data_IF_438110056869
#
_entry.id   IF_438110056869
#
_cell.length_a   1.000
_cell.length_b   1.000
_cell.length_c   1.000
_cell.angle_alpha   90.00
_cell.angle_beta   90.00
_cell.angle_gamma   90.00
#
_symmetry.space_group_name_H-M   'P 1'
#
loop_
_entity.id
_entity.type
_entity.pdbx_description
1 polymer ?
#
# COMPACT_ATOMS: atom_id res chain seq x y z
N UNK A 1 -9.06 -2.74 -18.86
CA UNK A 1 -9.02 -3.74 -18.12
C UNK A 1 -8.85 -3.75 -16.76
N UNK A 2 -10.28 -4.26 -16.02
CA UNK A 2 -10.14 -4.47 -14.47
C UNK A 2 -9.07 -5.10 -13.54
N UNK A 3 -8.39 -4.36 -12.78
CA UNK A 3 -7.80 -4.84 -12.04
C UNK A 3 -8.24 -5.95 -11.08
N UNK A 4 -7.53 -7.14 -10.65
CA UNK A 4 -7.45 -8.16 -9.75
C UNK A 4 -8.75 -7.80 -8.28
N UNK A 5 -9.50 -8.79 -7.69
CA UNK A 5 -9.95 -7.92 -6.95
C UNK A 5 -8.79 -7.67 -5.20
N UNK A 6 -7.51 -8.85 -5.14
CA UNK A 6 -6.69 -8.48 -4.40
C UNK A 6 -5.60 -6.56 -4.76
N UNK A 7 -5.42 -6.78 -6.03
CA UNK A 7 -4.88 -5.44 -6.12
C UNK A 7 -5.38 -4.13 -6.02
N UNK A 8 -7.15 -4.01 -6.47
CA UNK A 8 -8.11 -3.45 -6.01
C UNK A 8 -8.56 -3.05 -4.40
N UNK A 9 -8.60 -4.15 -3.78
CA UNK A 9 -8.12 -3.87 -2.03
C UNK A 9 -7.25 -3.17 -2.11
N UNK A 10 -5.73 -3.39 -2.30
CA UNK A 10 -4.23 -2.46 -1.66
C UNK A 10 -4.70 -1.59 -2.31
N UNK A 11 -5.04 -1.05 -3.92
CA UNK A 11 -4.90 0.51 -4.25
C UNK A 11 -6.06 1.11 -3.38
N UNK A 12 -7.52 0.38 -3.06
CA UNK A 12 -8.53 1.16 -2.70
C UNK A 12 -7.90 1.88 -1.01
N UNK A 13 -7.31 0.80 0.22
CA UNK A 13 -6.40 1.09 0.90
C UNK A 13 -5.55 2.59 1.16
N UNK A 14 -4.67 2.08 0.07
CA UNK A 14 -3.61 3.07 -0.55
C UNK A 14 -3.91 4.37 -0.62
N UNK A 15 -5.53 4.78 -1.38
CA UNK A 15 -5.80 5.56 -1.56
C UNK A 15 -6.31 6.50 -0.84
N UNK A 16 -7.05 5.82 0.34
CA UNK A 16 -8.04 6.17 1.19
C UNK A 16 -7.29 6.76 2.45
N UNK A 17 -5.97 6.24 2.53
CA UNK A 17 -4.89 6.72 3.54
C UNK A 17 -4.32 8.05 3.24
N UNK A 18 -3.67 7.99 1.36
CA UNK A 18 -2.84 9.34 1.11
C UNK A 18 -4.11 10.50 1.12
N UNK A 19 -5.74 10.13 0.79
CA UNK A 19 -6.73 11.04 1.06
C UNK A 19 -6.72 11.30 2.23
N UNK A 20 -6.35 10.80 3.55
CA UNK A 20 -5.74 11.47 5.07
C UNK A 20 -7.71 11.28 5.59
N UNK A 21 -8.02 10.29 4.72
CA UNK A 21 -9.50 9.07 5.59
C UNK A 21 -9.02 8.48 6.89
N UNK A 22 -10.00 8.10 7.68
CA UNK A 22 -9.72 7.61 9.06
C UNK A 22 -8.76 6.18 8.76
N UNK A 23 -8.17 5.62 7.55
CA UNK A 23 -7.28 4.66 7.28
C UNK A 23 -6.00 5.03 7.87
N UNK A 24 -5.43 4.51 8.80
CA UNK A 24 -4.27 4.36 9.69
C UNK A 24 -3.12 3.25 8.84
N UNK A 25 -2.33 3.96 8.52
CA UNK A 25 -1.14 2.70 8.63
C UNK A 25 -1.13 1.02 8.95
N UNK A 26 -1.12 1.16 10.26
CA UNK A 26 -1.30 0.10 10.80
C UNK A 26 -2.77 -1.21 10.53
N UNK A 27 -3.62 -0.28 9.90
CA UNK A 27 -4.82 -1.14 9.47
C UNK A 27 -4.48 -1.31 7.83
N UNK A 28 -3.91 -0.73 7.02
CA UNK A 28 -3.50 -1.10 5.53
C UNK A 28 -2.40 -2.42 5.95
N UNK A 29 -1.63 -2.12 6.80
CA UNK A 29 -0.65 -3.03 6.89
C UNK A 29 -1.22 -4.62 7.08
N UNK A 30 -2.51 -4.61 8.15
CA UNK A 30 -3.04 -5.51 8.65
C UNK A 30 -3.91 -6.06 7.70
N UNK A 31 -4.66 -5.22 6.52
CA UNK A 31 -4.93 -6.07 5.34
C UNK A 31 -4.21 -6.05 4.51
N UNK A 32 -2.68 -5.79 3.97
CA UNK A 32 -1.54 -6.60 3.37
C UNK A 32 -1.12 -7.57 4.13
N UNK A 33 -1.04 -8.15 5.32
CA UNK A 33 -0.49 -9.50 5.74
C UNK A 33 -1.97 -10.19 5.62
N UNK A 34 -2.81 -10.01 5.56
CA UNK A 34 -4.09 -11.19 5.31
C UNK A 34 -3.62 -11.55 3.42
N UNK A 35 -3.69 -10.49 3.08
CA UNK A 35 -3.28 -10.98 1.61
C UNK A 35 -2.43 -11.63 1.34
N UNK A 36 -0.67 -11.62 1.51
CA UNK A 36 0.48 -11.70 1.78
C UNK A 36 0.20 -13.74 2.36
N UNK A 37 -0.31 -13.43 3.40
CA UNK A 37 -0.30 -14.91 4.28
C UNK A 37 -1.61 -15.95 3.17
N UNK A 38 -2.63 -15.39 2.35
CA UNK A 38 -3.31 -16.20 1.74
C UNK A 38 -2.58 -16.26 0.24
N UNK A 39 -1.36 -15.82 0.17
CA UNK A 39 -0.78 -16.38 -1.07
C UNK A 39 -1.46 -15.34 -2.46
N UNK A 40 -2.43 -14.42 -1.65
CA UNK A 40 -3.18 -13.94 -2.92
C UNK A 40 -2.37 -12.88 -3.84
N UNK A 41 -1.29 -11.82 -2.95
CA UNK A 41 -0.06 -11.36 -3.79
C UNK A 41 0.96 -11.26 -2.64
N UNK A 42 1.89 -10.92 -3.15
CA UNK A 42 3.40 -11.34 -3.07
C UNK A 42 3.65 -9.33 -2.75
N UNK A 43 4.42 -9.14 -1.42
CA UNK A 43 5.22 -7.78 -1.63
C UNK A 43 5.62 -7.15 -2.48
N UNK A 44 6.23 -7.97 -3.80
CA UNK A 44 6.71 -7.20 -4.88
C UNK A 44 5.47 -6.42 -5.71
N UNK A 45 4.36 -7.37 -5.46
CA UNK A 45 3.33 -6.65 -6.21
C UNK A 45 2.57 -5.55 -5.79
N UNK A 46 2.78 -5.72 -4.12
CA UNK A 46 2.41 -4.62 -3.10
C UNK A 46 3.14 -3.46 -3.75
N UNK A 47 4.56 -3.34 -3.38
CA UNK A 47 5.00 -2.55 -3.59
C UNK A 47 5.04 -1.72 -5.01
N UNK A 48 4.87 -2.71 -6.31
CA UNK A 48 4.32 -2.05 -7.24
C UNK A 48 3.36 -1.78 -7.69
N UNK A 49 2.29 -1.81 -7.14
CA UNK A 49 1.08 -1.00 -6.88
C UNK A 49 1.46 0.56 -5.91
N UNK A 50 2.31 0.82 -5.30
CA UNK A 50 2.26 1.74 -4.89
C UNK A 50 3.06 2.30 -5.67
N UNK A 51 4.10 2.00 -6.46
CA UNK A 51 4.76 2.67 -7.45
C UNK A 51 4.15 3.29 -8.72
N UNK A 52 3.04 2.55 -8.71
CA UNK A 52 2.10 2.89 -9.74
C UNK A 52 1.44 4.12 -9.31
N UNK A 53 0.79 4.58 -8.05
CA UNK A 53 0.06 5.06 -7.47
C UNK A 53 1.24 6.31 -7.15
N UNK A 54 2.49 6.05 -6.97
CA UNK A 54 3.13 7.00 -6.71
C UNK A 54 3.33 8.31 -8.08
N UNK A 55 3.18 7.49 -9.41
CA UNK A 55 3.77 7.92 -10.76
C UNK A 55 2.64 8.18 -11.78
N UNK A 56 1.30 7.86 -10.73
CA UNK A 56 0.30 7.96 -11.36
C UNK A 56 -0.34 9.68 -11.04
N UNK A 57 0.18 11.02 -11.59
CA UNK A 57 -0.26 11.92 -11.47
C UNK A 57 -1.96 11.87 -11.20
N UNK A 58 -2.75 11.47 -12.05
CA UNK A 58 -4.33 11.92 -11.30
C UNK A 58 -4.07 11.05 -10.15
N UNK A 59 -3.73 10.34 -9.64
CA UNK A 59 -3.72 9.52 -8.44
C UNK A 59 -3.68 10.31 -7.30
N UNK A 60 -5.05 11.08 -6.48
CA UNK A 60 -5.24 11.94 -5.13
C UNK A 60 -4.55 13.50 -6.02
N UNK A 61 -4.96 13.95 -6.90
CA UNK A 61 -4.84 15.73 -7.52
C UNK A 61 -4.46 16.84 -6.58
N UNK A 62 -5.38 16.19 -5.11
CA UNK A 62 -5.52 17.46 -4.17
C UNK A 62 -4.17 17.25 -2.97
N UNK A 63 -3.23 15.89 -3.60
CA UNK A 63 -1.83 16.47 -2.92
C UNK A 63 -0.90 16.75 -2.98
N UNK A 64 0.07 17.16 -2.85
CA UNK A 64 1.35 17.31 -3.34
C UNK A 64 2.44 16.07 -3.47
N UNK A 65 3.12 16.07 -4.23
CA UNK A 65 3.65 14.76 -4.75
C UNK A 65 5.05 14.84 -3.88
N UNK A 66 5.75 15.72 -3.16
CA UNK A 66 6.36 15.61 -2.14
C UNK A 66 4.98 14.71 -0.36
N UNK A 67 3.95 15.28 -0.15
CA UNK A 67 3.12 14.57 0.98
C UNK A 67 3.30 13.14 0.12
N UNK A 68 2.57 13.08 -1.07
CA UNK A 68 2.56 11.46 -1.68
C UNK A 68 3.54 10.73 -1.39
N UNK A 69 4.65 11.27 -2.26
CA UNK A 69 5.97 10.63 -1.59
C UNK A 69 6.14 10.14 -0.16
N UNK A 70 6.51 10.99 0.94
CA UNK A 70 6.72 10.82 1.97
C UNK A 70 5.24 10.17 2.81
N UNK A 71 4.64 10.25 2.24
CA UNK A 71 3.31 8.88 3.24
C UNK A 71 3.43 7.61 2.26
N UNK A 72 3.87 7.72 0.91
CA UNK A 72 4.31 6.24 0.48
C UNK A 72 5.10 5.66 1.48
N UNK A 73 6.35 6.35 1.28
CA UNK A 73 7.76 5.78 1.77
C UNK A 73 7.59 5.44 3.46
N UNK A 74 6.09 6.13 4.25
CA UNK A 74 6.22 6.00 5.52
C UNK A 74 5.33 4.39 5.14
N UNK A 75 4.57 3.92 4.21
CA UNK A 75 4.05 2.35 3.76
C UNK A 75 5.52 1.59 3.24
N UNK A 76 5.59 1.84 2.77
CA UNK A 76 6.98 0.86 2.40
C UNK A 76 8.01 0.60 3.37
N UNK A 77 8.42 1.79 4.46
CA UNK A 77 8.98 1.38 5.50
C UNK A 77 7.75 0.34 6.66
N UNK A 78 6.58 0.74 6.50
CA UNK A 78 6.24 0.00 7.40
C UNK A 78 6.38 -1.76 6.85
N UNK A 79 5.89 -1.77 5.46
CA UNK A 79 6.10 -3.03 4.92
C UNK A 79 7.44 -3.67 5.19
N UNK A 80 8.30 -3.22 5.21
CA UNK A 80 9.39 -3.79 4.94
C UNK A 80 9.99 -4.11 6.90
N UNK A 81 9.54 -3.79 7.74
CA UNK A 81 9.29 -4.33 8.95
C UNK A 81 8.09 -5.60 9.04
N UNK A 82 7.16 -5.53 8.45
CA UNK A 82 6.01 -6.66 8.41
C UNK A 82 6.98 -8.25 7.97
N UNK A 83 7.76 -8.07 6.75
CA UNK A 83 8.70 -8.84 6.39
C UNK A 83 9.66 -9.44 7.28
N UNK A 84 10.44 -8.51 8.30
CA UNK A 84 11.36 -8.38 9.24
C UNK A 84 10.77 -9.57 9.98
N UNK A 85 9.49 -9.56 10.64
CA UNK A 85 8.80 -10.38 11.66
C UNK A 85 8.89 -11.79 11.12
N UNK A 86 8.60 -12.24 9.93
CA UNK A 86 8.12 -13.35 9.60
C UNK A 86 9.96 -14.35 9.56
N UNK A 87 11.00 -13.41 9.71
CA UNK A 87 12.12 -14.19 9.73
C UNK A 87 12.50 -14.92 11.28
N UNK A 88 12.00 -14.67 11.99
CA UNK A 88 12.00 -14.89 13.34
C UNK A 88 11.13 -15.90 14.07
N UNK A 89 10.29 -16.89 13.17
CA UNK A 89 9.53 -17.86 13.52
C UNK A 89 10.24 -19.54 13.14
#
# INVERSE_FOLDING_TARGET
MLFPPPVRLVRGCVIDYLAGREETVKNILASIRSLLTSEQLTLEDVIAIIDRIEEDPLCIPHITKAEKTEKLNQLRKALSKLTDLEAEE
#
